data_IF_975721137903
#
_entry.id   IF_975721137903
#
_cell.length_a   1.000
_cell.length_b   1.000
_cell.length_c   1.000
_cell.angle_alpha   90.00
_cell.angle_beta   90.00
_cell.angle_gamma   90.00
#
_symmetry.space_group_name_H-M   'P 1'
#
loop_
_entity.id
_entity.type
_entity.pdbx_description
1 polymer ?
#
# COMPACT_ATOMS: atom_id res chain seq x y z
N UNK A 1 26.25 -17.12 11.96
CA UNK A 1 26.35 -16.06 11.22
C UNK A 1 25.65 -16.56 9.83
N UNK A 2 24.65 -15.90 9.35
CA UNK A 2 23.83 -16.07 8.14
C UNK A 2 24.84 -16.41 7.00
N UNK A 3 24.76 -17.22 5.73
CA UNK A 3 26.00 -16.68 4.86
C UNK A 3 25.55 -16.32 3.46
N UNK A 4 24.73 -15.16 4.29
CA UNK A 4 23.95 -14.02 3.27
C UNK A 4 23.47 -12.92 3.74
N UNK A 5 23.90 -12.03 2.88
CA UNK A 5 23.67 -10.47 3.24
C UNK A 5 22.14 -9.55 2.90
N UNK A 6 21.56 -9.18 3.66
CA UNK A 6 20.34 -8.46 3.17
C UNK A 6 21.07 -6.70 2.46
N UNK A 7 20.79 -6.85 1.60
CA UNK A 7 21.57 -5.54 0.81
C UNK A 7 20.48 -4.19 0.74
N UNK A 8 19.41 -4.32 0.66
CA UNK A 8 18.00 -3.23 0.41
C UNK A 8 16.87 -4.24 0.51
N UNK A 9 15.92 -2.72 0.98
CA UNK A 9 14.56 -3.08 0.77
C UNK A 9 14.13 -2.92 -0.98
N UNK A 10 14.01 -3.45 -1.55
CA UNK A 10 13.25 -3.23 -2.92
C UNK A 10 12.23 -2.83 -2.94
N UNK A 11 11.00 -3.22 -2.28
CA UNK A 11 9.57 -2.95 -2.65
C UNK A 11 8.82 -3.44 -1.29
N UNK A 12 7.12 -2.84 -1.38
CA UNK A 12 6.22 -3.41 -0.89
C UNK A 12 5.21 -3.97 -1.96
N UNK A 13 4.72 -4.79 -1.57
CA UNK A 13 3.41 -5.16 -3.03
C UNK A 13 2.31 -5.24 -2.65
N UNK A 14 1.37 -5.30 -3.20
CA UNK A 14 -0.64 -5.06 -2.73
C UNK A 14 -0.78 -5.89 -4.13
N UNK A 15 -1.35 -6.51 -3.33
CA UNK A 15 -2.71 -7.34 -4.86
C UNK A 15 -3.90 -6.52 -4.79
N UNK A 16 -3.90 -5.77 -5.94
CA UNK A 16 -5.29 -5.42 -6.19
C UNK A 16 -5.92 -5.66 -6.81
N UNK A 17 -7.54 -5.22 -6.58
CA UNK A 17 -8.76 -6.34 -7.41
C UNK A 17 -8.80 -4.83 -9.01
N UNK A 18 -8.55 -3.87 -9.10
CA UNK A 18 -8.53 -2.50 -10.31
C UNK A 18 -7.16 -1.72 -10.36
N UNK A 19 -6.10 -2.81 -11.29
CA UNK A 19 -5.08 -1.70 -10.94
C UNK A 19 -5.18 0.05 -11.85
N UNK A 20 -6.41 0.11 -12.61
CA UNK A 20 -6.62 1.37 -13.01
C UNK A 20 -7.02 2.36 -11.39
N UNK A 21 -7.88 2.23 -10.97
CA UNK A 21 -8.40 2.70 -9.55
C UNK A 21 -6.83 2.78 -8.30
N UNK A 22 -6.51 1.91 -8.44
CA UNK A 22 -5.12 2.15 -7.62
C UNK A 22 -4.10 3.31 -7.65
N UNK A 23 -3.97 2.73 -8.97
CA UNK A 23 -2.89 3.89 -9.81
C UNK A 23 -3.67 5.12 -9.52
N UNK A 24 -4.27 5.09 -10.15
CA UNK A 24 -5.41 7.27 -9.94
C UNK A 24 -5.24 7.29 -8.28
N UNK A 25 -5.22 6.08 -7.48
CA UNK A 25 -5.17 6.48 -6.07
C UNK A 25 -3.60 6.85 -5.61
N UNK A 26 -2.71 6.23 -5.96
CA UNK A 26 -1.38 6.17 -5.43
C UNK A 26 -0.78 7.57 -6.19
N UNK A 27 -0.98 7.48 -7.62
CA UNK A 27 -0.05 8.88 -8.57
C UNK A 27 -0.98 10.15 -8.12
N UNK A 28 -2.18 10.18 -8.69
CA UNK A 28 -2.84 11.46 -8.68
C UNK A 28 -3.98 11.88 -7.50
N UNK A 29 -3.93 11.02 -6.60
CA UNK A 29 -3.98 11.67 -5.38
C UNK A 29 -2.88 11.60 -4.53
N UNK A 30 -2.26 10.73 -4.00
CA UNK A 30 -0.69 11.11 -3.60
C UNK A 30 0.27 11.65 -4.22
N UNK A 31 0.10 11.61 -5.08
CA UNK A 31 1.44 12.21 -6.06
C UNK A 31 2.44 11.41 -6.14
N UNK A 32 2.49 10.09 -6.19
CA UNK A 32 3.27 8.71 -6.67
C UNK A 32 3.27 9.09 -8.13
N UNK A 33 5.11 9.08 -8.53
CA UNK A 33 5.52 8.31 -9.68
C UNK A 33 5.13 7.20 -10.15
N UNK A 34 4.85 6.77 -11.54
CA UNK A 34 4.13 5.72 -11.75
C UNK A 34 5.48 5.46 -12.80
N UNK A 35 6.59 4.29 -12.51
CA UNK A 35 7.83 4.03 -12.82
C UNK A 35 7.63 3.25 -13.94
N UNK A 36 6.70 2.01 -14.02
CA UNK A 36 6.27 1.09 -15.28
C UNK A 36 4.93 0.28 -14.79
N UNK A 37 4.51 0.09 -15.73
CA UNK A 37 3.63 -0.47 -15.96
C UNK A 37 3.44 -1.94 -17.50
N UNK A 38 3.51 -2.82 -17.33
CA UNK A 38 3.58 -3.94 -18.20
C UNK A 38 2.57 -5.43 -17.61
N UNK A 39 2.31 -6.40 -18.42
CA UNK A 39 1.65 -7.91 -18.17
C UNK A 39 3.22 -7.98 -17.90
N UNK A 40 2.92 -9.58 -17.03
CA UNK A 40 4.15 -10.51 -17.08
C UNK A 40 3.94 -11.66 -17.68
N UNK A 41 5.42 -12.68 -18.28
CA UNK A 41 5.24 -13.56 -19.06
C UNK A 41 4.39 -14.96 -18.05
N UNK A 42 3.15 -15.06 -18.34
CA UNK A 42 2.55 -16.26 -17.29
C UNK A 42 2.89 -17.38 -16.71
N UNK A 43 3.88 -17.84 -18.10
CA UNK A 43 4.61 -19.22 -18.10
C UNK A 43 6.03 -19.00 -16.50
N UNK A 44 6.82 -17.55 -16.74
CA UNK A 44 7.63 -17.10 -15.65
C UNK A 44 6.40 -17.17 -14.12
N UNK A 45 5.67 -16.17 -14.43
CA UNK A 45 4.96 -16.03 -13.48
C UNK A 45 3.90 -17.32 -12.12
N UNK A 46 3.79 -17.55 -12.98
CA UNK A 46 3.35 -19.05 -12.37
C UNK A 46 4.04 -20.20 -11.95
N UNK A 47 5.35 -19.93 -12.10
CA UNK A 47 6.57 -20.24 -11.63
C UNK A 47 6.81 -19.80 -10.09
N UNK A 48 6.73 -17.86 -10.33
CA UNK A 48 7.34 -17.54 -9.00
C UNK A 48 5.91 -17.44 -8.04
N UNK A 49 4.93 -17.56 -8.18
CA UNK A 49 3.98 -17.05 -7.49
C UNK A 49 3.10 -18.72 -6.90
N UNK A 50 3.73 -19.80 -7.93
CA UNK A 50 3.20 -21.07 -7.37
C UNK A 50 1.78 -21.41 -7.01
N UNK A 51 1.49 -20.63 -8.36
CA UNK A 51 -0.27 -20.25 -8.50
C UNK A 51 -0.49 -20.90 -9.95
N UNK A 52 -0.77 -22.07 -10.52
CA UNK A 52 -1.17 -22.42 -11.49
C UNK A 52 -2.00 -21.63 -12.41
N UNK A 53 -1.56 -21.20 -13.65
CA UNK A 53 -2.58 -20.20 -14.82
C UNK A 53 -2.76 -18.76 -14.02
N UNK A 54 -1.20 -18.45 -13.44
CA UNK A 54 -1.35 -17.04 -12.74
C UNK A 54 -1.43 -16.01 -14.29
N UNK A 55 -1.94 -15.32 -14.37
CA UNK A 55 -1.70 -13.94 -15.57
C UNK A 55 -1.71 -12.63 -14.81
N UNK A 56 -0.44 -12.14 -14.96
CA UNK A 56 -0.92 -10.93 -13.83
C UNK A 56 -0.34 -9.66 -14.79
N UNK A 57 -0.70 -8.49 -13.93
CA UNK A 57 -0.83 -7.63 -15.08
C UNK A 57 0.30 -6.33 -13.45
N UNK A 58 1.68 -5.54 -13.59
CA UNK A 58 2.21 -5.30 -13.03
C UNK A 58 2.22 -3.62 -12.40
N UNK A 59 2.30 -2.86 -11.90
CA UNK A 59 2.64 -1.39 -12.00
C UNK A 59 3.63 -1.35 -10.67
N UNK A 60 4.56 -0.46 -10.94
CA UNK A 60 5.79 -0.22 -9.77
C UNK A 60 5.27 1.27 -9.83
N UNK A 61 5.15 2.23 -8.34
CA UNK A 61 5.33 3.13 -8.26
C UNK A 61 6.45 4.09 -6.93
N UNK A 62 6.79 4.74 -7.27
CA UNK A 62 7.55 5.57 -6.44
C UNK A 62 7.39 6.40 -5.77
N UNK A 63 6.93 6.35 -4.11
CA UNK A 63 6.69 6.79 -3.02
C UNK A 63 8.01 7.38 -2.60
N UNK A 64 8.01 8.46 -1.77
CA UNK A 64 8.83 9.24 -0.64
C UNK A 64 10.00 7.89 0.03
N UNK A 65 11.53 7.77 -0.64
CA UNK A 65 11.96 7.18 0.28
C UNK A 65 11.77 5.30 -0.04
N UNK A 66 10.75 5.16 -0.94
CA UNK A 66 10.13 3.74 -1.09
C UNK A 66 9.64 3.25 -1.94
N UNK A 67 9.47 2.39 -2.69
CA UNK A 67 8.75 1.41 -3.96
C UNK A 67 7.92 0.81 -3.80
N UNK A 68 6.45 1.12 -3.96
CA UNK A 68 5.39 0.45 -4.12
C UNK A 68 5.58 -0.35 -5.13
N UNK A 69 4.84 -1.96 -5.12
CA UNK A 69 4.23 -2.84 -6.42
C UNK A 69 3.04 -3.14 -6.27
N UNK A 70 2.17 -2.98 -7.26
CA UNK A 70 0.45 -3.33 -7.55
C UNK A 70 0.69 -3.85 -8.47
N UNK A 71 -0.01 -5.57 -8.36
CA UNK A 71 -0.40 -6.50 -8.80
C UNK A 71 -1.96 -6.95 -8.86
N UNK A 72 -2.47 -7.01 -10.42
CA UNK A 72 -3.70 -7.61 -10.42
C UNK A 72 -3.64 -8.48 -11.58
N UNK A 73 -4.04 -9.45 -11.02
CA UNK A 73 -4.74 -10.94 -11.17
C UNK A 73 -5.65 -11.06 -12.19
N UNK A 74 -5.60 -10.95 -13.51
CA UNK A 74 -6.62 -11.73 -14.37
C UNK A 74 -6.96 -13.08 -14.47
N UNK A 75 -5.67 -13.76 -13.95
CA UNK A 75 -6.11 -15.19 -13.60
C UNK A 75 -5.12 -16.04 -12.61
N UNK A 76 -5.91 -16.72 -11.75
CA UNK A 76 -7.03 -17.66 -12.35
C UNK A 76 -8.22 -17.23 -12.02
N UNK A 77 -9.18 -17.96 -12.52
CA UNK A 77 -11.02 -17.01 -11.45
C UNK A 77 -10.86 -17.54 -9.87
N UNK A 78 -11.67 -17.48 -8.93
CA UNK A 78 -12.19 -17.94 -7.99
C UNK A 78 -11.28 -16.86 -7.07
N UNK A 79 -10.42 -15.85 -7.53
CA UNK A 79 -9.93 -15.78 -6.35
C UNK A 79 -10.71 -14.78 -5.21
N UNK A 80 -10.35 -14.57 -4.01
CA UNK A 80 -10.75 -14.21 -3.07
C UNK A 80 -10.23 -12.46 -2.38
N UNK A 81 -10.92 -11.59 -2.07
CA UNK A 81 -10.57 -10.74 -1.04
C UNK A 81 -10.15 -10.97 0.68
N UNK A 82 -8.82 -10.90 0.55
CA UNK A 82 -8.42 -10.43 2.00
C UNK A 82 -9.17 -9.82 2.79
N UNK A 83 -9.58 -10.19 3.59
CA UNK A 83 -10.34 -9.15 4.71
C UNK A 83 -10.17 -9.41 5.86
N UNK A 84 -8.90 -8.64 6.49
CA UNK A 84 -8.00 -8.56 7.92
C UNK A 84 -7.88 -7.51 8.61
N UNK A 85 -8.70 -7.66 10.20
CA UNK A 85 -8.60 -6.50 11.03
C UNK A 85 -6.98 -6.34 10.90
N UNK A 86 -6.42 -5.03 11.46
CA UNK A 86 -5.44 -4.82 12.00
C UNK A 86 -4.67 -5.49 13.36
N UNK A 87 -5.81 -6.40 13.92
CA UNK A 87 -5.32 -7.32 15.22
C UNK A 87 -5.13 -8.80 14.34
N UNK A 88 -5.46 -9.00 13.61
CA UNK A 88 -5.49 -10.32 12.61
C UNK A 88 -3.99 -10.56 12.55
N UNK A 89 -3.57 -11.93 12.86
CA UNK A 89 -1.84 -12.64 12.47
C UNK A 89 -2.09 -12.68 10.99
N UNK A 90 -0.54 -11.80 10.04
CA UNK A 90 -0.39 -11.42 9.29
C UNK A 90 -0.70 -10.20 8.52
N UNK A 91 -1.75 -9.94 8.83
CA UNK A 91 -2.01 -8.18 8.56
C UNK A 91 -0.99 -7.27 8.36
N UNK A 92 -0.57 -6.56 7.22
CA UNK A 92 -0.12 -5.32 7.06
C UNK A 92 -0.41 -3.97 6.77
N UNK A 93 0.19 -3.07 6.83
CA UNK A 93 -0.16 -1.77 6.28
C UNK A 93 1.36 -0.86 6.00
N UNK A 94 1.08 0.22 4.99
CA UNK A 94 2.54 0.46 4.99
C UNK A 94 1.94 2.25 5.52
N UNK A 95 2.94 2.85 6.36
CA UNK A 95 2.91 4.05 6.77
C UNK A 95 3.26 5.29 6.06
N UNK A 96 2.81 6.20 6.15
CA UNK A 96 3.54 7.65 5.35
C UNK A 96 3.30 9.03 6.37
N UNK A 97 4.56 9.58 6.36
CA UNK A 97 4.46 11.06 6.91
C UNK A 97 3.83 12.16 6.25
N UNK A 98 2.73 12.73 6.47
CA UNK A 98 1.99 13.74 5.93
C UNK A 98 2.12 15.31 6.79
N UNK A 99 2.26 16.52 6.29
CA UNK A 99 1.93 17.58 6.72
C UNK A 99 1.09 18.42 7.21
N UNK A 100 -0.22 17.45 6.46
CA UNK A 100 -1.52 17.39 6.90
C UNK A 100 -2.14 16.62 7.23
N UNK A 101 -2.53 16.09 7.92
CA UNK A 101 -3.22 14.22 7.91
C UNK A 101 -4.80 14.76 7.89
N UNK A 102 -5.74 15.71 8.04
CA UNK A 102 -6.56 16.38 7.92
C UNK A 102 -7.17 16.73 6.60
N UNK A 103 -5.90 17.21 5.39
CA UNK A 103 -6.09 16.75 3.66
C UNK A 103 -6.00 15.66 3.16
N UNK A 104 -5.02 14.67 4.20
CA UNK A 104 -4.85 13.35 3.57
C UNK A 104 -5.80 12.83 3.63
N UNK A 105 -6.47 12.93 4.82
CA UNK A 105 -8.10 11.97 4.86
C UNK A 105 -8.95 12.64 3.74
N UNK A 106 -8.91 13.55 3.57
CA UNK A 106 -10.35 14.18 3.07
C UNK A 106 -9.98 13.97 1.63
N UNK A 107 -8.55 14.25 0.75
CA UNK A 107 -8.17 13.80 -0.21
C UNK A 107 -8.00 12.19 -0.72
N UNK A 108 -7.92 11.49 0.18
CA UNK A 108 -8.35 9.40 -0.04
C UNK A 108 -9.83 9.68 0.29
N UNK A 109 -10.62 10.10 1.01
CA UNK A 109 -12.44 9.78 0.88
C UNK A 109 -12.68 10.16 -0.31
N UNK A 110 -12.23 11.46 -1.01
CA UNK A 110 -12.85 11.77 -2.36
C UNK A 110 -12.58 10.71 -3.51
N UNK A 111 -11.44 9.67 -3.02
CA UNK A 111 -10.84 8.58 -4.21
C UNK A 111 -11.53 7.01 -3.71
N UNK A 112 -12.76 7.18 -2.70
CA UNK A 112 -12.73 6.00 -1.88
C UNK A 112 -12.25 5.30 -0.81
N UNK A 113 -11.24 5.91 -0.60
CA UNK A 113 -10.34 5.39 0.78
C UNK A 113 -10.81 5.97 1.67
N UNK A 114 -11.12 5.24 2.91
CA UNK A 114 -11.94 5.69 3.76
C UNK A 114 -11.29 5.54 5.13
N UNK A 115 -11.28 6.54 6.24
CA UNK A 115 -10.11 6.10 7.66
C UNK A 115 -11.20 5.02 8.38
N UNK A 116 -10.73 4.60 8.92
CA UNK A 116 -11.36 3.25 9.59
C UNK A 116 -11.91 4.15 11.63
N UNK A 117 -11.25 5.02 11.62
CA UNK A 117 -12.02 6.50 12.65
C UNK A 117 -11.51 7.56 12.67
N UNK A 118 -11.83 8.32 13.30
CA UNK A 118 -11.10 9.73 13.52
C UNK A 118 -9.83 9.87 13.91
N UNK A 119 -8.72 10.66 13.34
CA UNK A 119 -7.05 10.53 13.77
C UNK A 119 -7.36 10.86 15.06
N UNK A 120 -6.14 10.00 15.39
CA UNK A 120 -5.86 10.47 16.90
C UNK A 120 -4.57 10.77 17.34
N UNK A 121 -4.77 11.73 18.63
CA UNK A 121 -3.10 12.53 18.85
C UNK A 121 -1.93 11.13 19.42
N UNK A 122 -0.70 11.36 19.11
CA UNK A 122 -0.11 10.28 20.02
C UNK A 122 0.55 11.03 21.03
N UNK A 123 0.14 10.14 21.96
CA UNK A 123 1.06 10.46 23.45
C UNK A 123 1.87 10.05 24.08
N UNK A 124 2.81 9.40 23.18
CA UNK A 124 3.80 8.21 23.37
C UNK A 124 4.68 8.59 22.34
N UNK A 125 6.35 8.24 22.30
CA UNK A 125 6.56 7.50 20.98
C UNK A 125 7.43 8.45 20.61
N UNK A 126 7.70 7.85 19.38
CA UNK A 126 8.97 8.57 18.43
C UNK A 126 7.98 10.20 17.82
N UNK A 127 7.14 9.76 17.80
CA UNK A 127 5.95 10.85 17.38
C UNK A 127 5.26 11.59 17.98
N UNK A 128 5.09 11.91 19.35
CA UNK A 128 4.51 12.36 20.24
C UNK A 128 4.58 13.88 20.18
N UNK A 129 3.22 13.87 20.34
CA UNK A 129 2.78 15.20 20.00
C UNK A 129 2.33 15.55 18.39
N UNK A 130 1.95 14.09 17.40
CA UNK A 130 1.82 14.49 16.55
C UNK A 130 0.47 13.67 16.63
N UNK A 131 -0.14 13.34 15.36
CA UNK A 131 -1.71 12.33 15.11
C UNK A 131 -1.42 11.18 14.38
N UNK A 132 -2.29 10.70 13.85
CA UNK A 132 -2.07 9.06 13.45
C UNK A 132 -3.59 8.59 12.68
N UNK A 133 -3.52 7.89 11.65
CA UNK A 133 -4.77 7.63 11.21
C UNK A 133 -4.40 6.20 10.14
N UNK A 134 -5.77 5.33 10.44
CA UNK A 134 -5.07 3.98 9.50
C UNK A 134 -6.91 4.62 8.41
N UNK A 135 -6.17 4.44 7.08
CA UNK A 135 -7.12 4.75 6.19
C UNK A 135 -6.87 2.91 5.04
N UNK A 136 -8.28 2.88 4.75
CA UNK A 136 -8.64 1.05 3.55
C UNK A 136 -9.49 1.58 2.37
N UNK A 137 -8.91 1.32 1.51
CA UNK A 137 -9.20 1.14 0.17
C UNK A 137 -10.33 -0.05 0.27
N UNK A 138 -10.89 0.04 -1.14
CA UNK A 138 -12.33 -0.96 -0.94
C UNK A 138 -11.25 -2.68 -1.67
N UNK A 139 -9.92 -2.96 -1.47
CA UNK A 139 -9.60 -4.02 -1.43
C UNK A 139 -8.93 -4.17 -0.09
N UNK A 140 -9.07 -3.78 0.86
CA UNK A 140 -8.77 -3.78 2.33
C UNK A 140 -7.09 -3.61 2.41
N UNK A 141 -6.59 -2.75 1.48
CA UNK A 141 -5.30 -2.09 1.78
C UNK A 141 -5.10 -0.91 2.61
N UNK A 142 -4.54 -1.01 3.71
CA UNK A 142 -4.10 -0.24 4.80
C UNK A 142 -3.14 0.81 4.95
N UNK A 143 -3.44 1.93 4.45
CA UNK A 143 -2.31 2.82 4.47
C UNK A 143 -2.35 3.87 6.12
N UNK A 144 -1.57 3.82 6.79
CA UNK A 144 -1.69 4.74 7.87
C UNK A 144 -0.66 6.37 7.56
N UNK A 145 -1.54 7.08 8.10
CA UNK A 145 -0.82 8.65 7.92
C UNK A 145 -0.26 9.19 9.18
N UNK A 146 0.56 9.31 8.92
CA UNK A 146 1.38 10.08 10.87
C UNK A 146 1.54 11.40 10.42
N UNK A 147 1.13 12.21 10.92
CA UNK A 147 1.43 14.25 11.07
C UNK A 147 2.44 13.58 12.16
N UNK A 148 3.88 14.15 11.94
CA UNK A 148 4.42 14.20 13.11
C UNK A 148 4.35 15.72 13.70
N UNK A 149 4.44 15.48 15.31
CA UNK A 149 4.46 17.07 16.20
C UNK A 149 5.45 18.09 15.05
N UNK A 150 5.12 19.49 14.79
CA UNK A 150 5.61 20.79 14.30
C UNK A 150 6.60 20.58 14.85
N UNK A 151 7.96 20.97 14.38
CA UNK A 151 9.20 21.30 15.07
C UNK A 151 8.99 22.62 15.07
N UNK A 152 8.99 22.74 16.56
CA UNK A 152 9.51 24.26 16.78
C UNK A 152 10.62 24.98 16.63
#
# INVERSE_FOLDING_TARGET
MSDFTIASTNHTSFTVSDLDRSLAYFCDVLGFELLNRSPRDPAFIERVVAIPGADIEVAYVQAPGHRLELIQYRAPDGRRQVDSRPCDAGFAHVAFDVDDIDAAIAASKSAGVLPLGPPQDLDRGPNKGGRVVYTRDADGITIEFIQPPKQR
#
